data_IF_787065529889
#
_entry.id   IF_787065529889
#
_cell.length_a   1.000
_cell.length_b   1.000
_cell.length_c   1.000
_cell.angle_alpha   90.00
_cell.angle_beta   90.00
_cell.angle_gamma   90.00
#
_symmetry.space_group_name_H-M   'P 1'
#
loop_
_entity.id
_entity.type
_entity.pdbx_description
1 polymer ?
#
# COMPACT_ATOMS: atom_id res chain seq x y z
N UNK A 1 11.44 2.00 25.95
CA UNK A 1 12.45 2.38 26.99
C UNK A 1 13.26 2.92 25.13
N UNK A 2 13.62 4.06 24.80
CA UNK A 2 14.86 4.21 23.72
C UNK A 2 16.25 4.12 23.64
N UNK A 3 17.25 3.72 22.88
CA UNK A 3 18.41 4.39 22.77
C UNK A 3 18.69 6.03 22.37
N UNK A 4 19.73 6.03 22.20
CA UNK A 4 20.22 7.40 21.58
C UNK A 4 19.98 8.23 19.92
N UNK A 5 19.59 6.82 19.31
CA UNK A 5 19.15 6.52 18.22
C UNK A 5 17.79 6.50 17.76
N UNK A 6 17.01 6.78 19.46
CA UNK A 6 15.20 6.77 19.51
C UNK A 6 15.27 5.28 19.27
N UNK A 7 16.00 4.21 18.77
CA UNK A 7 15.27 2.88 18.58
C UNK A 7 14.49 2.23 19.33
N UNK A 8 13.32 1.66 19.68
CA UNK A 8 12.80 0.83 20.39
C UNK A 8 13.51 -0.68 20.54
N UNK A 9 13.29 -1.34 21.57
CA UNK A 9 13.60 -2.91 21.50
C UNK A 9 12.60 -3.67 20.80
N UNK A 10 11.66 -3.55 20.22
CA UNK A 10 11.45 -3.76 19.18
C UNK A 10 12.09 -3.71 17.69
N UNK A 11 12.26 -2.27 17.42
CA UNK A 11 12.98 -1.73 16.44
C UNK A 11 14.67 -2.80 16.37
N UNK A 12 15.57 -2.73 17.47
CA UNK A 12 16.29 -3.78 17.35
C UNK A 12 16.44 -5.01 17.28
N UNK A 13 15.25 -6.04 18.01
CA UNK A 13 15.32 -6.82 17.44
C UNK A 13 14.76 -7.43 15.93
N UNK A 14 14.09 -6.57 15.48
CA UNK A 14 13.40 -6.84 14.10
C UNK A 14 14.64 -6.30 13.11
N UNK A 15 15.59 -5.28 13.52
CA UNK A 15 16.48 -5.05 12.50
C UNK A 15 17.62 -6.06 12.75
N UNK A 16 18.02 -6.51 13.83
CA UNK A 16 18.95 -7.96 13.66
C UNK A 16 17.98 -9.28 13.45
N UNK A 17 16.96 -9.32 13.08
CA UNK A 17 16.70 -10.93 13.29
C UNK A 17 16.29 -11.55 13.85
N UNK A 18 16.30 -11.01 15.05
CA UNK A 18 15.73 -12.25 16.08
C UNK A 18 14.06 -11.98 16.60
N UNK A 19 13.92 -13.69 15.85
CA UNK A 19 11.97 -13.86 15.77
C UNK A 19 11.90 -13.73 17.45
N UNK A 20 12.35 -14.71 18.33
CA UNK A 20 12.08 -15.25 19.45
C UNK A 20 11.73 -13.92 20.30
N UNK A 21 12.68 -13.19 20.10
CA UNK A 21 12.66 -11.43 20.92
C UNK A 21 11.25 -11.06 20.44
N UNK A 22 11.58 -10.72 19.13
CA UNK A 22 10.41 -10.00 18.51
C UNK A 22 8.93 -10.95 19.25
N UNK A 23 9.01 -11.80 18.89
CA UNK A 23 7.59 -12.49 19.45
C UNK A 23 7.31 -12.28 20.83
N UNK A 24 8.35 -12.40 21.64
CA UNK A 24 8.23 -12.42 23.02
C UNK A 24 8.04 -10.88 23.45
N UNK A 25 8.42 -9.70 22.96
CA UNK A 25 7.97 -8.48 23.14
C UNK A 25 6.24 -8.19 22.78
N UNK A 26 6.50 -8.79 21.42
CA UNK A 26 4.80 -8.39 21.21
C UNK A 26 3.90 -8.88 22.10
N UNK A 27 3.87 -10.39 22.95
CA UNK A 27 3.13 -10.97 23.59
C UNK A 27 3.68 -10.18 25.13
N UNK A 28 4.46 -8.92 25.40
CA UNK A 28 4.42 -8.37 26.56
C UNK A 28 4.03 -6.69 26.27
N UNK A 29 3.21 -6.61 25.42
CA UNK A 29 2.38 -5.55 25.23
C UNK A 29 3.73 -4.68 24.44
N UNK A 30 4.39 -4.66 23.28
CA UNK A 30 4.92 -4.24 22.55
C UNK A 30 4.25 -3.35 21.85
N UNK A 31 3.49 -3.99 21.25
CA UNK A 31 2.28 -2.99 20.12
C UNK A 31 2.35 -1.88 20.45
N UNK A 32 2.55 -1.36 21.57
CA UNK A 32 2.32 0.10 21.65
C UNK A 32 3.65 0.71 20.64
N UNK A 33 4.57 0.24 20.24
CA UNK A 33 5.63 0.68 19.67
C UNK A 33 5.86 0.55 18.89
N UNK A 34 4.85 -0.56 17.83
CA UNK A 34 5.39 -0.89 16.34
C UNK A 34 5.12 0.16 15.12
N UNK A 35 4.92 1.97 15.98
CA UNK A 35 4.80 2.43 14.46
C UNK A 35 5.78 3.50 15.23
N UNK A 36 6.29 3.43 16.36
CA UNK A 36 7.57 4.50 16.73
C UNK A 36 8.78 4.64 15.74
N UNK A 37 9.05 5.62 15.26
CA UNK A 37 10.25 5.29 14.27
C UNK A 37 11.56 6.28 15.54
N UNK A 38 12.72 5.80 14.64
CA UNK A 38 14.09 6.14 14.93
C UNK A 38 14.24 7.52 14.54
N UNK A 39 15.66 8.06 15.10
CA UNK A 39 16.08 9.24 14.53
C UNK A 39 16.45 9.43 13.22
N UNK A 40 16.21 8.49 12.00
CA UNK A 40 15.89 8.39 10.91
C UNK A 40 14.83 7.87 10.10
N UNK A 41 13.79 7.95 11.18
CA UNK A 41 12.29 8.38 10.31
C UNK A 41 11.86 6.78 10.03
N UNK A 42 13.05 6.00 10.24
CA UNK A 42 12.74 4.30 9.92
C UNK A 42 11.72 3.96 10.98
N UNK A 43 10.88 2.47 10.82
CA UNK A 43 10.08 2.00 11.56
C UNK A 43 10.72 0.43 11.99
N UNK A 44 9.69 -0.12 12.56
CA UNK A 44 10.36 -1.56 13.16
C UNK A 44 10.00 -2.14 11.64
N UNK A 45 9.16 -2.28 11.05
CA UNK A 45 8.64 -2.94 9.81
C UNK A 45 9.49 -2.53 8.87
N UNK A 46 10.39 -1.06 8.76
CA UNK A 46 11.07 -1.32 7.50
C UNK A 46 12.91 -1.65 8.12
N UNK A 47 13.02 -2.22 9.57
CA UNK A 47 14.05 -2.61 9.65
C UNK A 47 14.01 -4.24 9.51
N UNK A 48 12.54 -4.70 10.24
CA UNK A 48 12.43 -6.14 9.07
C UNK A 48 12.51 -6.53 7.36
N UNK A 49 12.24 -5.33 6.98
CA UNK A 49 12.13 -5.61 5.62
C UNK A 49 13.63 -5.03 5.03
N UNK A 50 14.18 -4.57 5.25
CA UNK A 50 15.41 -4.30 4.85
C UNK A 50 16.25 -5.44 5.47
N UNK A 51 16.20 -6.31 6.64
CA UNK A 51 16.98 -7.49 6.61
C UNK A 51 16.54 -8.60 6.35
N UNK A 52 15.48 -8.87 5.68
CA UNK A 52 14.88 -9.72 5.03
C UNK A 52 13.65 -10.63 5.59
N UNK A 53 13.55 -10.73 7.08
CA UNK A 53 13.33 -11.28 8.00
C UNK A 53 11.53 -11.66 8.03
N UNK A 54 11.43 -11.94 6.83
CA UNK A 54 9.45 -12.60 6.14
C UNK A 54 8.76 -12.78 7.50
N UNK A 55 9.16 -13.73 8.20
CA UNK A 55 9.16 -14.02 9.82
C UNK A 55 8.64 -12.78 10.71
N UNK A 56 9.41 -11.94 10.84
CA UNK A 56 9.21 -10.34 11.62
C UNK A 56 8.40 -9.80 10.82
N UNK A 57 8.21 -9.86 9.66
CA UNK A 57 7.50 -8.89 8.63
C UNK A 57 5.84 -9.22 8.78
N UNK A 58 5.70 -10.83 8.93
CA UNK A 58 4.36 -11.44 8.87
C UNK A 58 4.11 -10.76 10.46
N UNK A 59 4.83 -11.02 11.32
CA UNK A 59 4.33 -10.86 13.14
C UNK A 59 4.14 -9.12 12.84
N UNK A 60 5.37 -8.34 12.80
CA UNK A 60 4.60 -7.13 12.63
C UNK A 60 3.38 -6.47 11.91
N UNK A 61 3.10 -7.24 10.47
CA UNK A 61 1.86 -6.62 10.02
C UNK A 61 0.59 -7.57 10.78
N UNK A 62 0.58 -8.70 11.54
CA UNK A 62 -0.56 -9.50 12.10
C UNK A 62 -0.85 -8.40 13.21
N UNK A 63 0.29 -7.50 13.99
CA UNK A 63 0.05 -6.80 15.01
C UNK A 63 -0.32 -5.54 14.55
N UNK A 64 -0.56 -5.34 13.51
CA UNK A 64 -0.97 -4.21 12.79
C UNK A 64 -0.16 -3.16 12.30
N UNK A 65 1.45 -3.31 11.91
CA UNK A 65 2.35 -2.27 11.93
C UNK A 65 2.16 -1.74 9.91
N UNK A 66 1.25 -2.30 9.64
CA UNK A 66 0.82 -1.84 8.08
C UNK A 66 0.42 -0.38 7.91
N UNK A 67 0.10 0.53 8.88
CA UNK A 67 0.28 2.15 9.18
C UNK A 67 1.89 2.67 8.85
N UNK A 68 2.27 1.99 9.07
CA UNK A 68 4.19 2.45 8.54
C UNK A 68 4.63 1.94 7.36
N UNK A 69 3.64 1.04 6.37
CA UNK A 69 3.86 0.49 5.46
C UNK A 69 4.64 1.73 4.08
N UNK A 70 3.71 2.62 3.83
CA UNK A 70 4.42 3.91 3.47
C UNK A 70 5.27 4.71 3.75
N UNK A 71 5.20 4.77 5.25
CA UNK A 71 6.05 5.93 5.74
C UNK A 71 7.42 6.01 5.39
N UNK A 72 8.20 6.89 4.68
CA UNK A 72 9.46 7.21 4.18
C UNK A 72 10.36 7.54 5.28
N UNK A 73 11.53 6.60 5.18
CA UNK A 73 12.57 7.13 6.11
C UNK A 73 13.54 7.96 5.51
N UNK A 74 15.11 7.53 5.60
CA UNK A 74 16.34 8.42 5.33
C UNK A 74 15.96 8.17 3.65
N UNK A 75 16.27 8.75 2.88
CA UNK A 75 16.44 8.98 1.40
C UNK A 75 14.83 8.84 1.22
N UNK A 76 13.91 8.91 1.71
CA UNK A 76 12.59 8.94 0.80
C UNK A 76 12.13 7.06 1.06
N UNK A 77 13.29 6.07 1.29
CA UNK A 77 12.87 4.75 1.39
C UNK A 77 12.21 4.22 2.10
N UNK A 78 10.79 3.38 1.51
CA UNK A 78 9.86 2.64 2.32
C UNK A 78 10.15 1.22 2.96
N UNK A 79 9.42 0.63 3.86
CA UNK A 79 9.68 -1.20 3.49
C UNK A 79 9.86 -1.70 2.01
N UNK A 80 9.31 -1.37 1.29
CA UNK A 80 9.30 -2.16 -0.32
C UNK A 80 10.28 -1.99 -1.03
N UNK A 81 11.01 -0.68 -0.70
CA UNK A 81 12.14 -0.17 -1.52
C UNK A 81 13.27 -0.75 -0.94
N UNK A 82 13.32 -0.84 0.81
CA UNK A 82 14.24 -1.40 1.25
C UNK A 82 14.54 -3.18 1.16
N UNK A 83 12.84 -3.52 1.10
CA UNK A 83 13.17 -5.04 0.94
C UNK A 83 13.42 -5.37 -0.91
N UNK A 84 13.35 -4.14 -2.01
CA UNK A 84 13.96 -4.35 -3.11
C UNK A 84 15.47 -4.32 -3.61
N UNK A 85 15.98 -3.44 -2.81
CA UNK A 85 17.53 -3.14 -2.07
C UNK A 85 18.47 -4.33 -2.30
N UNK A 86 17.89 -4.85 -1.23
CA UNK A 86 18.58 -5.62 -0.62
C UNK A 86 17.58 -7.40 -0.87
N UNK A 87 16.80 -7.65 -2.21
CA UNK A 87 16.51 -8.50 -2.95
C UNK A 87 15.56 -9.46 -2.13
N UNK A 88 15.21 -9.04 -1.20
CA UNK A 88 14.13 -9.77 0.07
C UNK A 88 12.89 -10.19 -0.84
N UNK A 89 12.53 -11.11 -1.80
CA UNK A 89 11.74 -11.69 -2.44
C UNK A 89 10.42 -12.15 -1.68
N UNK A 90 10.36 -13.09 -0.57
CA UNK A 90 9.57 -12.92 0.19
C UNK A 90 9.11 -12.15 0.96
N UNK A 91 10.01 -11.25 1.43
CA UNK A 91 9.37 -9.97 2.29
C UNK A 91 8.72 -8.87 1.34
N UNK A 92 8.82 -8.99 -0.24
CA UNK A 92 8.11 -8.21 -0.86
C UNK A 92 6.69 -8.81 -1.25
N UNK A 93 6.73 -9.77 -1.45
CA UNK A 93 4.91 -10.58 -1.83
C UNK A 93 4.49 -10.35 -0.53
N UNK A 94 4.52 -10.26 0.56
CA UNK A 94 3.98 -9.70 2.18
C UNK A 94 3.44 -8.72 2.30
N UNK A 95 4.25 -7.08 1.67
CA UNK A 95 4.38 -6.40 1.98
C UNK A 95 3.21 -5.79 0.24
N UNK A 96 3.40 -6.44 -0.18
CA UNK A 96 2.54 -6.54 -1.57
C UNK A 96 0.87 -6.61 -1.08
N UNK A 97 1.29 -7.51 -0.17
CA UNK A 97 -0.69 -8.22 0.29
C UNK A 97 -1.47 -7.04 0.68
N UNK A 98 -0.47 -5.97 1.56
CA UNK A 98 -1.42 -5.35 2.40
C UNK A 98 -1.95 -4.21 1.70
N UNK A 99 -3.16 -3.84 1.92
CA UNK A 99 -3.86 -2.43 1.31
C UNK A 99 -3.02 -0.91 1.36
N UNK A 100 -3.33 -0.62 0.25
CA UNK A 100 -2.46 1.08 0.33
C UNK A 100 -1.18 0.76 0.12
N UNK A 101 -0.50 0.21 -0.75
CA UNK A 101 0.48 0.01 -0.87
C UNK A 101 0.62 0.66 -2.34
N UNK A 102 1.46 1.35 -2.31
CA UNK A 102 1.81 1.70 -3.78
C UNK A 102 3.38 1.60 -4.41
N UNK A 103 3.35 0.73 -5.69
CA UNK A 103 4.71 0.23 -5.96
C UNK A 103 5.39 0.82 -6.31
N UNK A 104 4.83 2.29 -6.81
CA UNK A 104 4.77 3.45 -7.49
C UNK A 104 5.41 4.50 -6.64
N UNK A 105 5.72 4.23 -5.66
CA UNK A 105 6.12 5.17 -4.51
C UNK A 105 7.82 5.70 -4.95
N UNK A 106 8.08 6.51 -5.07
CA UNK A 106 9.49 7.72 -5.25
C UNK A 106 10.03 7.60 -3.94
N UNK A 107 11.67 7.48 -4.05
CA UNK A 107 12.31 7.83 -2.86
C UNK A 107 12.69 9.24 -3.30
N UNK A 108 13.83 10.21 -2.02
CA UNK A 108 14.21 11.47 -2.36
C UNK A 108 14.63 11.66 -3.74
N UNK A 109 15.20 10.35 -3.77
CA UNK A 109 16.09 10.50 -5.12
C UNK A 109 15.29 10.05 -7.12
N UNK A 110 14.12 9.96 -6.95
CA UNK A 110 13.04 9.65 -7.77
C UNK A 110 13.27 8.49 -8.06
N UNK A 111 13.93 7.70 -7.16
CA UNK A 111 13.83 5.71 -7.94
C UNK A 111 12.58 5.27 -7.17
N UNK A 112 12.10 4.47 -8.16
CA UNK A 112 10.84 3.76 -7.63
C UNK A 112 12.19 2.16 -7.22
N UNK A 113 11.29 1.05 -6.12
CA UNK A 113 11.41 -0.31 -6.35
C UNK A 113 12.39 -0.79 -7.41
N UNK A 114 10.97 -0.27 -8.58
CA UNK A 114 11.46 -1.30 -9.72
C UNK A 114 12.48 -0.57 -10.39
N UNK A 115 13.04 0.34 -10.37
CA UNK A 115 14.02 0.99 -10.52
C UNK A 115 14.93 0.38 -10.18
N UNK A 116 15.42 0.50 -8.93
CA UNK A 116 16.23 -0.16 -7.93
C UNK A 116 16.63 -1.39 -8.46
N UNK A 117 15.38 -2.08 -8.57
CA UNK A 117 15.40 -3.86 -8.91
C UNK A 117 16.27 -4.08 -10.39
N UNK A 118 15.34 -3.03 -10.85
CA UNK A 118 15.79 -3.61 -12.69
C UNK A 118 17.66 -3.07 -12.53
N UNK A 119 18.05 -1.63 -12.00
CA UNK A 119 19.36 -1.06 -12.17
C UNK A 119 20.43 -2.30 -11.66
N UNK A 120 19.87 -3.08 -10.49
CA UNK A 120 20.73 -3.84 -9.17
C UNK A 120 20.14 -5.51 -10.74
N UNK A 121 19.56 -5.85 -10.99
CA UNK A 121 19.64 -6.92 -11.86
C UNK A 121 19.09 -8.17 -11.48
N UNK A 122 18.09 -7.85 -10.44
CA UNK A 122 17.42 -8.81 -9.75
C UNK A 122 15.93 -8.61 -10.79
N UNK A 123 16.01 -9.90 -11.19
CA UNK A 123 15.05 -10.13 -11.80
C UNK A 123 13.58 -10.69 -11.56
N UNK A 124 14.34 -11.64 -10.69
CA UNK A 124 12.54 -12.22 -9.22
C UNK A 124 11.78 -10.96 -8.90
N UNK A 125 12.99 -10.38 -8.05
CA UNK A 125 11.67 -8.81 -7.61
C UNK A 125 10.96 -7.96 -9.16
N UNK A 126 11.96 -7.48 -10.10
CA UNK A 126 11.27 -7.12 -11.21
C UNK A 126 9.94 -7.44 -11.60
N UNK A 127 9.64 -9.13 -11.82
CA UNK A 127 8.79 -10.06 -11.90
C UNK A 127 7.64 -9.66 -10.92
N UNK A 128 7.70 -9.74 -9.44
CA UNK A 128 7.21 -9.39 -8.48
C UNK A 128 6.42 -7.86 -8.84
N UNK A 129 7.50 -7.09 -9.00
CA UNK A 129 6.87 -5.62 -8.45
C UNK A 129 5.48 -5.46 -9.91
N UNK A 130 6.13 -6.18 -11.32
CA UNK A 130 5.58 -5.79 -12.53
C UNK A 130 3.99 -6.54 -12.26
N UNK A 131 4.21 -7.62 -11.79
CA UNK A 131 2.92 -8.22 -11.47
C UNK A 131 1.97 -7.26 -10.49
N UNK A 132 2.49 -6.60 -9.83
CA UNK A 132 1.74 -5.94 -8.86
C UNK A 132 0.95 -4.78 -9.48
N UNK A 133 2.10 -3.89 -10.28
CA UNK A 133 1.33 -2.76 -10.79
C UNK A 133 0.37 -2.88 -12.16
N UNK A 134 0.29 -4.43 -12.99
CA UNK A 134 -0.25 -4.97 -13.52
C UNK A 134 -1.93 -4.84 -12.81
N UNK A 135 -2.14 -5.20 -11.21
CA UNK A 135 -2.85 -5.78 -10.36
C UNK A 135 -3.83 -4.03 -10.45
N UNK A 136 -3.15 -3.38 -9.58
CA UNK A 136 -3.55 -2.11 -9.53
C UNK A 136 -4.17 -1.42 -10.72
N UNK A 137 -3.98 -1.58 -11.87
CA UNK A 137 -4.10 -1.11 -12.85
C UNK A 137 -5.49 -1.76 -13.09
N UNK A 138 -5.74 -2.88 -13.30
CA UNK A 138 -7.03 -3.62 -13.92
C UNK A 138 -7.91 -3.33 -12.33
N UNK A 139 -7.60 -2.77 -11.42
CA UNK A 139 -8.77 -2.29 -10.13
C UNK A 139 -9.37 -1.35 -10.75
N UNK A 140 -8.58 -0.78 -11.05
CA UNK A 140 -9.21 1.11 -11.79
C UNK A 140 -9.87 1.04 -12.99
N UNK A 141 -9.69 0.13 -14.09
CA UNK A 141 -10.51 -0.33 -15.19
C UNK A 141 -11.86 -0.51 -14.88
N UNK A 142 -11.93 -1.72 -13.91
CA UNK A 142 -13.52 -2.19 -13.57
C UNK A 142 -14.10 -1.47 -13.33
N UNK A 143 -13.81 -0.34 -12.29
CA UNK A 143 -14.95 0.92 -11.74
C UNK A 143 -15.14 1.70 -12.58
N UNK A 144 -14.52 1.51 -13.93
CA UNK A 144 -14.70 3.02 -15.29
C UNK A 144 -15.81 2.48 -16.22
N UNK A 145 -16.45 1.11 -16.09
CA UNK A 145 -17.63 0.75 -16.66
C UNK A 145 -19.06 1.78 -16.93
N UNK A 146 -18.77 2.69 -18.02
CA UNK A 146 -20.32 3.02 -17.91
C UNK A 146 -21.26 2.50 -17.43
N UNK A 147 -22.49 2.68 -16.23
CA UNK A 147 -23.55 2.14 -15.78
C UNK A 147 -24.52 2.50 -17.25
N UNK A 148 -24.48 1.18 -18.22
CA UNK A 148 -25.35 1.00 -19.12
C UNK A 148 -26.88 1.55 -18.93
N UNK A 149 -27.87 2.15 -19.41
CA UNK A 149 -29.23 2.51 -18.60
C UNK A 149 -30.03 1.71 -19.01
N UNK A 150 -30.12 0.78 -17.56
CA UNK A 150 -31.16 0.07 -18.08
C UNK A 150 -32.36 0.16 -19.06
N UNK A 151 -32.51 -0.10 -20.26
CA UNK A 151 -33.13 -0.03 -21.20
C UNK A 151 -34.21 -1.44 -20.89
N UNK A 152 -35.57 -1.12 -20.33
CA UNK A 152 -36.52 -1.76 -20.25
C UNK A 152 -37.59 -2.08 -21.39
N UNK A 153 -37.54 -2.95 -22.43
CA UNK A 153 -38.43 -2.96 -23.02
C UNK A 153 -40.19 -3.55 -22.88
N UNK A 154 -40.96 -2.88 -21.74
CA UNK A 154 -41.80 -3.27 -21.33
C UNK A 154 -42.95 -2.58 -20.37
N UNK A 155 -42.78 -0.83 -21.23
CA UNK A 155 -44.01 -0.04 -20.03
C UNK A 155 -45.02 0.07 -21.63
N UNK A 156 -45.74 -0.14 -22.29
CA UNK A 156 -47.04 -0.04 -23.42
C UNK A 156 -48.23 0.14 -21.81
N UNK A 157 -48.05 1.59 -22.16
CA UNK A 157 -49.78 1.98 -21.81
C UNK A 157 -49.95 3.62 -22.02
N UNK A 158 -50.14 3.97 -22.88
CA UNK A 158 -50.84 4.85 -23.86
C UNK A 158 -51.79 5.62 -22.67
N UNK A 159 -52.31 6.82 -23.65
CA UNK A 159 -53.02 7.96 -22.84
C UNK A 159 -52.65 9.43 -23.13
N UNK A 160 -53.28 9.35 -24.60
CA UNK A 160 -54.40 10.35 -24.78
C UNK A 160 -53.39 11.65 -25.38
N UNK A 161 -53.86 12.66 -26.56
CA UNK A 161 -53.75 13.51 -26.59
C UNK A 161 -55.04 14.15 -26.45
N UNK A 162 -54.75 15.45 -26.30
CA UNK A 162 -55.18 16.75 -26.91
C UNK A 162 -55.27 18.19 -26.39
N UNK A 163 -54.03 18.91 -27.59
CA UNK A 163 -55.04 19.71 -28.22
C UNK A 163 -54.76 21.59 -27.18
N UNK A 164 -54.45 22.22 -27.62
CA UNK A 164 -53.93 23.12 -29.03
C UNK A 164 -53.14 23.95 -28.76
N UNK A 165 -53.29 24.90 -30.08
CA UNK A 165 -52.56 26.18 -30.10
C UNK A 165 -53.53 27.36 -29.04
N UNK A 166 -52.83 28.41 -28.76
CA UNK A 166 -52.80 29.54 -29.36
C UNK A 166 -51.85 31.05 -28.96
N UNK A 167 -51.16 31.71 -29.77
CA UNK A 167 -50.55 32.76 -29.69
C UNK A 167 -51.67 33.99 -28.81
N UNK A 168 -51.24 35.08 -28.52
CA UNK A 168 -51.49 36.40 -27.95
C UNK A 168 -52.62 36.80 -27.34
N UNK A 169 -51.80 38.54 -26.75
CA UNK A 169 -52.43 39.42 -26.18
C UNK A 169 -53.32 39.43 -24.77
N UNK A 170 -52.30 40.07 -23.66
CA UNK A 170 -52.92 41.51 -23.35
C UNK A 170 -52.61 41.49 -22.11
N UNK A 171 -51.81 42.66 -21.95
CA UNK A 171 -51.65 43.90 -20.78
C UNK A 171 -52.87 43.79 -19.18
N UNK A 172 -51.80 43.23 -17.77
CA UNK A 172 -52.03 45.57 -17.47
C UNK A 172 -50.22 45.29 -16.81
#
# INVERSE_FOLDING_TARGET
MRNRNLETLLFIASYNAHIGVVKTLLKRGAETTLHVLNSHNISPLWAASFNGSSEIVKELLYHGAGKTITTPGLGGETPLHAAATERHAEVLKLLLQVPDISVNQKTTYGFTSLFIASRDGYHDIVELLLSADSTEKNSLQNSSSPKEPIYNPGSVLAGICSGGLDAQTNRT
#
